data_IF_027645006303
#
_entry.id   IF_027645006303
#
_cell.length_a   1.000
_cell.length_b   1.000
_cell.length_c   1.000
_cell.angle_alpha   90.00
_cell.angle_beta   90.00
_cell.angle_gamma   90.00
#
_symmetry.space_group_name_H-M   'P 1'
#
loop_
_entity.id
_entity.type
_entity.pdbx_description
1 polymer ?
#
# COMPACT_ATOMS: atom_id res chain seq x y z
N UNK A 1 -6.98 12.75 -9.76
CA UNK A 1 -7.28 12.81 -8.29
C UNK A 1 -6.49 11.84 -7.92
N UNK A 2 -5.74 10.49 -7.56
CA UNK A 2 -4.90 9.76 -7.09
C UNK A 2 -3.73 10.59 -6.69
N UNK A 3 -2.99 11.19 -8.45
CA UNK A 3 -1.39 11.81 -8.31
C UNK A 3 -1.96 13.14 -7.46
N UNK A 4 -2.57 14.06 -7.08
CA UNK A 4 -2.72 14.68 -6.09
C UNK A 4 -2.64 13.89 -4.39
N UNK A 5 -3.41 12.91 -4.14
CA UNK A 5 -3.27 12.44 -2.86
C UNK A 5 -1.92 11.76 -2.69
N UNK A 6 -1.40 11.61 -3.53
CA UNK A 6 0.16 10.33 -3.59
C UNK A 6 1.03 11.74 -3.27
N UNK A 7 0.97 12.79 -3.77
CA UNK A 7 1.88 13.72 -3.88
C UNK A 7 1.76 15.02 -2.07
N UNK A 8 0.58 14.76 -1.81
CA UNK A 8 0.44 15.50 -0.50
C UNK A 8 0.77 14.53 0.46
N UNK A 9 0.63 13.35 0.29
CA UNK A 9 0.94 11.93 1.00
C UNK A 9 2.82 12.30 1.09
N UNK A 10 3.43 11.77 -0.15
CA UNK A 10 5.05 12.21 0.11
C UNK A 10 5.28 13.81 0.96
N UNK A 11 4.25 14.50 0.77
CA UNK A 11 5.15 15.62 1.16
C UNK A 11 4.99 15.76 2.74
N UNK A 12 3.79 14.99 3.06
CA UNK A 12 3.45 15.02 4.67
C UNK A 12 4.53 14.39 5.19
N UNK A 13 4.87 13.00 4.54
CA UNK A 13 5.98 12.13 4.94
C UNK A 13 7.30 13.04 5.10
N UNK A 14 7.35 13.91 4.24
CA UNK A 14 9.13 14.65 4.20
C UNK A 14 8.68 15.78 5.66
N UNK A 15 8.07 16.49 5.41
CA UNK A 15 7.98 17.33 6.12
C UNK A 15 7.75 16.69 8.12
N UNK A 16 7.45 15.18 8.20
CA UNK A 16 7.44 14.48 9.37
C UNK A 16 9.34 14.14 9.45
N UNK A 17 10.59 13.93 8.42
CA UNK A 17 10.94 13.41 8.56
C UNK A 17 12.70 13.94 8.74
N UNK A 18 13.34 13.37 9.39
CA UNK A 18 14.61 14.43 10.06
C UNK A 18 15.39 14.53 8.80
N UNK A 19 15.52 13.75 8.00
CA UNK A 19 16.24 13.24 6.65
C UNK A 19 15.37 13.72 5.03
N UNK A 20 16.23 13.97 4.11
CA UNK A 20 15.97 13.46 2.67
C UNK A 20 14.66 12.17 3.14
N UNK A 21 14.10 12.04 2.25
CA UNK A 21 12.82 11.09 2.34
C UNK A 21 13.38 10.26 0.89
N UNK A 22 13.65 9.05 0.94
CA UNK A 22 13.91 8.30 -0.25
C UNK A 22 11.86 7.44 -0.76
N UNK A 23 11.65 8.06 -1.84
CA UNK A 23 10.43 8.04 -2.23
C UNK A 23 10.06 6.50 -2.20
N UNK A 24 11.20 5.40 -2.96
CA UNK A 24 10.82 3.90 -2.98
C UNK A 24 10.54 3.62 -1.93
N UNK A 25 11.34 3.80 -1.07
CA UNK A 25 11.44 2.95 0.51
C UNK A 25 9.73 3.57 1.59
N UNK A 26 9.36 4.72 1.01
CA UNK A 26 8.34 4.96 1.32
C UNK A 26 6.60 4.48 0.12
N UNK A 27 7.15 4.36 -0.71
CA UNK A 27 6.24 3.56 -1.45
C UNK A 27 6.43 2.33 -1.54
N UNK A 28 6.82 1.82 -0.63
CA UNK A 28 7.17 -0.12 -0.45
C UNK A 28 7.75 -0.64 -2.00
N UNK A 29 8.76 0.12 -2.46
CA UNK A 29 9.94 -0.13 -3.47
C UNK A 29 9.13 0.23 -4.91
N UNK A 30 8.02 0.56 -4.89
CA UNK A 30 7.15 0.91 -5.98
C UNK A 30 7.80 2.39 -6.50
N UNK A 31 7.41 2.88 -8.06
CA UNK A 31 7.70 3.70 -8.85
C UNK A 31 6.57 4.66 -8.38
N UNK A 32 6.49 5.97 -8.09
CA UNK A 32 5.64 6.59 -8.14
C UNK A 32 4.84 6.81 -9.44
N UNK A 33 5.43 6.50 -10.82
CA UNK A 33 4.82 6.72 -12.21
C UNK A 33 3.87 5.16 -12.32
N UNK A 34 3.61 4.36 -11.23
CA UNK A 34 3.00 2.97 -11.30
C UNK A 34 2.17 3.00 -10.53
N UNK A 35 1.57 3.53 -9.57
CA UNK A 35 1.00 4.00 -8.08
C UNK A 35 -0.54 4.11 -8.82
N UNK A 36 -1.23 3.66 -9.30
CA UNK A 36 -2.53 4.02 -9.22
C UNK A 36 -3.35 4.23 -8.12
N UNK A 37 -3.34 3.37 -6.81
CA UNK A 37 -3.86 3.56 -5.79
C UNK A 37 -3.59 3.34 -4.90
N UNK A 38 -3.41 3.86 -3.27
CA UNK A 38 -3.07 2.95 -2.34
C UNK A 38 -3.99 3.50 -1.46
N UNK A 39 -3.90 2.69 0.14
CA UNK A 39 -4.29 2.45 1.53
C UNK A 39 -3.20 2.78 2.55
N UNK A 40 -3.02 3.32 3.53
CA UNK A 40 -2.84 3.79 4.67
C UNK A 40 -3.68 2.53 5.45
N UNK A 41 -2.40 2.10 7.00
CA UNK A 41 -2.75 1.07 7.59
C UNK A 41 -4.18 1.97 8.59
N UNK A 42 -4.15 2.82 8.34
CA UNK A 42 -5.46 3.68 9.04
C UNK A 42 -6.58 3.58 8.35
N UNK A 43 -6.85 3.67 6.87
CA UNK A 43 -7.81 3.98 5.68
C UNK A 43 -8.34 2.93 5.69
N UNK A 44 -6.93 1.39 5.40
CA UNK A 44 -7.63 0.28 5.52
C UNK A 44 -8.43 -0.24 6.32
N UNK A 45 -7.61 -0.03 8.06
CA UNK A 45 -8.47 -0.20 9.18
C UNK A 45 -10.10 0.05 9.16
N UNK A 46 -10.27 1.64 9.16
CA UNK A 46 -11.55 2.33 9.33
C UNK A 46 -12.61 1.76 8.89
N UNK A 47 -12.36 1.25 7.31
CA UNK A 47 -13.87 0.29 7.31
C UNK A 47 -12.54 -0.65 5.38
N UNK A 48 -12.82 -1.68 6.30
CA UNK A 48 -11.59 -2.72 5.65
C UNK A 48 -12.69 -3.80 4.69
N UNK A 49 -14.10 -3.34 4.63
CA UNK A 49 -14.81 -4.03 3.63
C UNK A 49 -14.93 -3.34 2.45
N UNK A 50 -14.74 -1.59 2.32
CA UNK A 50 -15.15 -0.81 1.58
C UNK A 50 -13.61 -0.69 0.62
N UNK A 51 -12.85 -0.63 1.64
CA UNK A 51 -11.05 -0.61 1.25
C UNK A 51 -11.33 -2.42 -0.08
N UNK A 52 -11.83 -3.36 0.69
CA UNK A 52 -11.37 -4.56 -0.56
C UNK A 52 -12.48 -4.44 -1.39
N UNK A 53 -13.93 -4.24 -0.82
CA UNK A 53 -14.31 -3.80 -2.26
C UNK A 53 -13.72 -3.34 -4.02
N UNK A 54 -13.04 -1.84 -3.34
CA UNK A 54 -12.10 -0.84 -3.98
C UNK A 54 -11.35 -1.84 -4.46
N UNK A 55 -10.28 -2.46 -3.99
CA UNK A 55 -9.06 -3.19 -4.39
C UNK A 55 -9.60 -4.43 -5.10
N UNK A 56 -10.83 -4.59 -5.08
CA UNK A 56 -11.13 -5.79 -5.86
C UNK A 56 -11.52 -5.20 -7.33
N UNK A 57 -11.86 -4.21 -7.37
CA UNK A 57 -12.82 -3.24 -8.72
C UNK A 57 -11.23 -2.84 -9.72
N UNK A 58 -9.91 -2.03 -8.63
CA UNK A 58 -9.13 -1.81 -9.00
C UNK A 58 -8.34 -3.52 -9.85
N UNK A 59 -8.44 -4.38 -8.93
CA UNK A 59 -7.81 -5.66 -9.76
C UNK A 59 -8.67 -6.51 -10.72
N UNK A 60 -9.42 -5.69 -11.74
CA UNK A 60 -10.44 -6.09 -13.05
C UNK A 60 -9.07 -5.24 -13.79
N UNK A 61 -8.17 -4.77 -13.51
CA UNK A 61 -7.28 -4.08 -14.60
C UNK A 61 -5.85 -4.72 -14.31
N UNK A 62 -5.16 -4.82 -15.67
CA UNK A 62 -3.71 -5.73 -15.43
C UNK A 62 -2.99 -4.37 -14.36
N UNK A 63 -1.98 -5.60 -13.16
CA UNK A 63 -1.22 -4.86 -12.53
C UNK A 63 -1.42 -6.05 -11.09
N UNK A 64 -0.96 -5.29 -10.40
CA UNK A 64 -0.16 -5.86 -8.64
C UNK A 64 -0.43 -5.14 -7.60
N UNK A 65 -0.86 -6.15 -6.70
CA UNK A 65 -1.12 -5.48 -5.68
C UNK A 65 0.66 -5.35 -4.84
N UNK A 66 0.84 -4.50 -4.32
CA UNK A 66 2.63 -4.56 -2.98
C UNK A 66 1.58 -4.34 -1.69
N UNK A 67 1.92 -5.27 -1.03
CA UNK A 67 1.19 -5.71 0.34
C UNK A 67 2.54 -5.25 1.21
N UNK A 68 2.22 -3.97 2.49
CA UNK A 68 3.37 -3.88 3.81
C UNK A 68 3.06 -5.14 4.72
N UNK A 69 4.34 -5.85 4.66
CA UNK A 69 4.64 -7.06 5.22
C UNK A 69 4.19 -6.86 6.62
N UNK A 70 3.99 -5.68 7.31
CA UNK A 70 4.09 -5.18 8.57
C UNK A 70 2.45 -5.25 9.25
N UNK A 71 1.19 -5.76 7.76
CA UNK A 71 -0.03 -6.11 8.37
C UNK A 71 0.22 -7.57 8.98
N UNK A 72 -1.29 -7.27 10.19
CA UNK A 72 -1.25 -8.80 10.75
C UNK A 72 -1.49 -9.84 9.64
N UNK A 73 -1.08 -10.87 9.42
CA UNK A 73 -0.90 -12.70 8.83
C UNK A 73 -2.38 -12.70 8.28
N UNK A 74 -3.67 -12.44 9.21
CA UNK A 74 -4.92 -12.62 8.67
C UNK A 74 -5.30 -11.88 7.58
N UNK A 75 -4.88 -10.56 7.17
CA UNK A 75 -5.24 -9.29 6.62
C UNK A 75 -4.29 -9.41 4.85
N UNK A 76 -3.09 -10.12 5.58
CA UNK A 76 -1.72 -9.96 4.45
C UNK A 76 -2.38 -11.25 3.39
N UNK A 77 -2.85 -12.02 4.37
CA UNK A 77 -3.55 -13.08 3.82
C UNK A 77 -4.72 -13.33 2.50
N UNK A 78 -5.69 -12.41 3.49
CA UNK A 78 -6.99 -12.03 2.88
C UNK A 78 -6.64 -11.23 1.57
N UNK A 79 -5.75 -10.18 1.19
CA UNK A 79 -5.00 -9.48 0.47
C UNK A 79 -4.55 -10.48 -0.83
N UNK A 80 -3.51 -11.10 -0.59
CA UNK A 80 -2.90 -12.44 -1.22
C UNK A 80 -4.52 -12.94 -2.10
N UNK A 81 -5.25 -13.78 -1.30
CA UNK A 81 -6.01 -14.37 -1.78
C UNK A 81 -6.87 -13.49 -2.83
N UNK A 82 -7.22 -12.47 -2.38
CA UNK A 82 -7.90 -11.59 -3.91
C UNK A 82 -7.29 -10.87 -4.63
N UNK A 83 -5.40 -10.65 -4.91
CA UNK A 83 -4.97 -11.15 -6.17
C UNK A 83 -5.01 -12.57 -6.37
N UNK A 84 -5.25 -13.09 -6.18
CA UNK A 84 -4.99 -14.58 -6.48
C UNK A 84 -6.42 -15.14 -7.27
N UNK A 85 -7.50 -14.83 -6.75
CA UNK A 85 -8.82 -15.13 -7.29
C UNK A 85 -8.94 -13.83 -8.45
N UNK A 86 -8.24 -13.21 -9.00
CA UNK A 86 -8.42 -11.86 -9.79
C UNK A 86 -7.48 -12.42 -10.39
N UNK A 87 -6.65 -13.73 -11.18
CA UNK A 87 -5.06 -14.26 -11.36
C UNK A 87 -4.68 -12.27 -12.25
N UNK A 88 -4.26 -12.43 -10.91
CA UNK A 88 -3.29 -10.92 -10.78
C UNK A 88 -1.95 -10.99 -9.68
N UNK A 89 -0.82 -10.83 -9.94
CA UNK A 89 0.66 -11.26 -9.15
C UNK A 89 0.26 -10.02 -7.84
N UNK A 90 1.07 -10.12 -6.81
CA UNK A 90 1.44 -9.48 -5.09
C UNK A 90 2.75 -9.58 -4.96
N UNK A 91 3.04 -8.77 -4.68
CA UNK A 91 4.27 -8.62 -3.68
C UNK A 91 4.60 -7.94 -2.07
N UNK A 92 5.20 -8.68 -1.36
CA UNK A 92 4.89 -8.88 0.26
C UNK A 92 6.23 -8.07 0.26
N UNK A 93 6.30 -6.63 1.06
CA UNK A 93 7.27 -5.58 1.14
C UNK A 93 7.54 -5.58 2.60
N UNK A 94 8.59 -5.53 3.34
CA UNK A 94 9.30 -5.52 4.40
C UNK A 94 10.90 -4.16 4.24
N UNK A 95 10.12 -2.92 4.12
CA UNK A 95 11.24 -2.29 4.59
C UNK A 95 12.31 -1.62 5.53
N UNK A 96 11.24 -1.62 6.61
CA UNK A 96 11.48 -1.69 7.97
C UNK A 96 12.69 -2.55 8.96
N UNK A 97 12.82 -3.61 8.80
CA UNK A 97 12.74 -4.84 9.31
C UNK A 97 11.72 -4.67 9.90
N UNK A 98 10.40 -4.88 10.52
CA UNK A 98 9.42 -5.27 10.97
C UNK A 98 9.10 -4.43 12.48
N UNK A 99 9.87 -3.02 12.30
CA UNK A 99 9.76 -2.19 13.22
C UNK A 99 8.00 -1.56 13.31
N UNK A 100 7.97 -1.29 12.00
CA UNK A 100 6.62 -1.07 12.20
C UNK A 100 5.00 -2.02 13.02
N UNK A 101 5.91 -2.72 12.52
CA UNK A 101 5.04 -4.10 12.87
C UNK A 101 5.06 -4.61 15.02
N UNK A 102 5.98 -3.33 15.85
CA UNK A 102 6.25 -3.69 16.54
C UNK A 102 5.64 -2.26 17.31
N UNK A 103 4.97 -1.55 16.47
CA UNK A 103 4.35 0.03 17.08
C UNK A 103 3.30 -0.43 17.62
N UNK A 104 2.59 0.24 18.89
CA UNK A 104 1.48 0.29 19.46
C UNK A 104 0.25 1.22 18.49
N UNK A 105 -1.10 0.60 18.45
CA UNK A 105 -1.88 1.40 17.28
C UNK A 105 -1.29 0.98 15.68
N UNK A 106 -0.48 0.73 15.47
CA UNK A 106 0.00 0.32 14.04
C UNK A 106 -1.29 0.54 13.11
N UNK A 107 -2.70 0.27 13.51
CA UNK A 107 -3.57 0.09 12.95
C UNK A 107 -4.60 1.91 12.35
N UNK A 108 -3.74 2.27 13.26
CA UNK A 108 -4.31 3.93 13.20
C UNK A 108 -3.31 4.98 12.79
N UNK A 109 -2.23 4.61 11.93
CA UNK A 109 -1.10 4.92 11.64
C UNK A 109 -1.24 5.44 10.13
N UNK A 110 -0.10 6.24 9.72
CA UNK A 110 -0.64 6.88 8.00
C UNK A 110 0.71 6.23 7.47
N UNK A 111 1.25 5.03 7.80
CA UNK A 111 2.12 4.06 6.80
C UNK A 111 1.20 3.69 5.70
N UNK A 112 1.47 3.36 4.73
CA UNK A 112 1.22 2.79 3.18
C UNK A 112 1.04 0.94 3.78
N UNK A 113 -0.50 0.32 3.90
CA UNK A 113 -0.29 -1.04 3.75
C UNK A 113 -0.36 -1.58 2.70
N UNK A 114 -1.12 -0.75 1.60
CA UNK A 114 -1.28 -1.95 0.30
C UNK A 114 -1.32 -0.21 -0.76
N UNK A 115 -0.63 -1.11 -1.98
CA UNK A 115 -0.49 -0.13 -3.26
C UNK A 115 -1.20 -1.19 -4.45
N UNK A 116 -1.48 -0.43 -5.19
CA UNK A 116 -1.98 -1.19 -6.33
C UNK A 116 -1.16 -0.29 -7.53
N UNK A 117 -0.39 -1.11 -7.95
CA UNK A 117 0.54 -0.52 -9.28
C UNK A 117 -0.16 -0.99 -10.43
N UNK A 118 -0.40 -0.34 -11.28
CA UNK A 118 -0.50 -0.66 -12.79
C UNK A 118 0.43 -1.66 -13.44
N UNK A 119 0.25 -2.33 -14.63
CA UNK A 119 1.73 -3.00 -15.33
C UNK A 119 1.90 -1.66 -16.44
N UNK A 120 3.16 -2.00 -16.68
CA UNK A 120 3.09 -0.77 -17.89
C UNK A 120 2.45 -1.21 -19.30
N UNK A 121 1.70 -0.90 -20.05
CA UNK A 121 1.51 -1.05 -20.80
C UNK A 121 2.34 -1.37 -21.87
N UNK A 122 2.60 -2.40 -22.37
CA UNK A 122 2.87 -2.75 -23.92
C UNK A 122 2.82 -2.03 -24.93
#
# INVERSE_FOLDING_TARGET
>A
MIFKKLISYLNQRQEKANNRLIEERVLLGSDRKRVLYFLTFKELHENVEASMNQLKALLQRKGKLIINGNLKLPMITKLMLLSKRHDRHFTIVVNDGYRLSMLQDIEKKEHLAVIFEEEPSE
#
